data_IF_118438399559
#
_entry.id   IF_118438399559
#
_cell.length_a   1.000
_cell.length_b   1.000
_cell.length_c   1.000
_cell.angle_alpha   90.00
_cell.angle_beta   90.00
_cell.angle_gamma   90.00
#
_symmetry.space_group_name_H-M   'P 1'
#
loop_
_entity.id
_entity.type
_entity.pdbx_description
1 polymer ?
#
# COMPACT_ATOMS: atom_id res chain seq x y z
N UNK A 1 17.54 7.47 9.28
CA UNK A 1 16.22 6.60 8.44
C UNK A 1 15.43 5.86 8.86
N UNK A 2 14.13 6.71 9.56
CA UNK A 2 13.48 6.30 10.47
C UNK A 2 12.13 5.72 9.95
N UNK A 3 12.45 4.43 9.86
CA UNK A 3 11.46 3.07 9.11
C UNK A 3 10.62 2.60 10.12
N UNK A 4 10.26 3.37 11.79
CA UNK A 4 9.82 2.74 12.76
C UNK A 4 9.12 3.84 12.91
N UNK A 5 7.65 3.58 13.42
CA UNK A 5 7.12 4.98 14.32
C UNK A 5 7.67 4.74 15.66
N UNK A 6 8.90 6.28 15.45
CA UNK A 6 9.69 6.44 16.61
C UNK A 6 8.81 6.64 17.95
N UNK A 7 8.36 7.02 18.03
CA UNK A 7 7.14 7.04 19.60
C UNK A 7 6.90 5.95 20.29
N UNK A 8 6.48 4.66 19.80
CA UNK A 8 6.38 3.47 19.84
C UNK A 8 7.43 3.02 20.14
N UNK A 9 8.78 2.96 19.41
CA UNK A 9 10.13 2.11 20.01
C UNK A 9 10.53 1.79 21.19
N UNK A 10 10.52 0.91 21.58
CA UNK A 10 11.05 0.31 22.92
C UNK A 10 12.65 0.48 22.73
N UNK A 11 13.47 0.98 22.61
CA UNK A 11 14.97 0.98 22.25
C UNK A 11 15.41 -0.16 23.02
N UNK A 12 15.30 -0.93 24.15
CA UNK A 12 15.77 -1.83 25.10
C UNK A 12 15.74 -3.15 24.33
N UNK A 13 14.36 -3.14 23.88
CA UNK A 13 13.80 -4.70 23.07
C UNK A 13 14.79 -5.07 21.91
N UNK A 14 15.01 -6.19 21.56
CA UNK A 14 16.15 -6.26 20.51
C UNK A 14 14.90 -7.84 19.90
N UNK A 15 14.65 -7.99 19.03
CA UNK A 15 14.26 -9.18 18.22
C UNK A 15 14.82 -9.87 17.22
N UNK A 16 14.78 -10.53 16.73
CA UNK A 16 15.72 -11.66 15.83
C UNK A 16 15.06 -11.34 14.17
N UNK A 17 15.30 -10.89 13.25
CA UNK A 17 14.93 -11.00 11.81
C UNK A 17 13.22 -12.27 11.75
N UNK A 18 13.57 -12.89 12.08
CA UNK A 18 12.07 -14.19 11.91
C UNK A 18 11.01 -14.00 13.07
N UNK A 19 11.24 -12.76 13.87
CA UNK A 19 10.54 -12.33 14.83
C UNK A 19 10.00 -11.06 14.55
N UNK A 20 10.81 -10.27 13.55
CA UNK A 20 10.24 -9.15 13.03
C UNK A 20 9.14 -9.54 11.99
N UNK A 21 9.69 -10.62 11.07
CA UNK A 21 8.78 -10.80 10.17
C UNK A 21 7.38 -11.32 10.59
N UNK A 22 7.40 -12.25 11.79
CA UNK A 22 6.17 -12.79 12.46
C UNK A 22 5.20 -11.83 12.86
N UNK A 23 5.86 -10.58 13.44
CA UNK A 23 5.46 -9.95 13.86
C UNK A 23 4.63 -8.74 12.87
N UNK A 24 5.17 -8.62 11.96
CA UNK A 24 4.47 -7.70 10.66
C UNK A 24 2.97 -8.68 10.22
N UNK A 25 3.34 -9.79 10.21
CA UNK A 25 2.72 -11.00 9.75
C UNK A 25 1.30 -10.78 10.18
N UNK A 26 1.13 -10.52 11.60
CA UNK A 26 0.29 -10.86 12.63
C UNK A 26 -0.50 -9.69 12.29
N UNK A 27 0.03 -8.51 12.20
CA UNK A 27 -0.29 -7.34 11.58
C UNK A 27 -0.85 -7.16 10.97
N UNK A 28 -0.46 -7.72 10.08
CA UNK A 28 -1.75 -7.66 8.26
C UNK A 28 -2.75 -8.76 8.72
N UNK A 29 -2.35 -9.49 9.58
CA UNK A 29 -3.80 -10.45 9.61
C UNK A 29 -4.85 -10.17 10.78
N UNK A 30 -4.18 -9.16 11.22
CA UNK A 30 -4.99 -8.44 12.44
C UNK A 30 -5.99 -7.53 11.50
N UNK A 31 -5.41 -6.51 10.93
CA UNK A 31 -5.75 -5.33 9.91
C UNK A 31 -6.74 -5.78 8.83
N UNK A 32 -6.24 -7.24 8.04
CA UNK A 32 -6.93 -7.92 6.85
C UNK A 32 -8.69 -8.26 7.41
N UNK A 33 -8.00 -9.13 8.83
CA UNK A 33 -9.49 -9.79 8.94
C UNK A 33 -10.57 -8.61 9.54
N UNK A 34 -10.04 -7.42 10.18
CA UNK A 34 -10.94 -6.09 10.36
C UNK A 34 -11.65 -5.66 9.08
N UNK A 35 -10.76 -5.69 7.74
CA UNK A 35 -11.46 -5.01 6.51
C UNK A 35 -12.64 -6.41 6.37
N UNK A 36 -11.97 -7.72 6.16
CA UNK A 36 -12.55 -9.15 5.78
C UNK A 36 -14.28 -8.64 6.31
N UNK A 37 -14.22 -8.45 7.50
CA UNK A 37 -15.15 -8.16 8.38
C UNK A 37 -16.08 -7.32 7.78
N UNK A 38 -15.77 -6.18 7.49
CA UNK A 38 -16.72 -5.00 7.41
C UNK A 38 -17.10 -5.22 6.00
N UNK A 39 -16.22 -6.14 4.75
CA UNK A 39 -16.34 -6.16 3.25
C UNK A 39 -15.24 -5.27 2.43
N UNK A 40 -14.20 -4.73 3.28
CA UNK A 40 -13.81 -3.51 2.98
C UNK A 40 -12.63 -4.06 1.62
N UNK A 41 -12.41 -4.05 0.49
CA UNK A 41 -11.86 -4.22 -0.26
C UNK A 41 -10.03 -3.99 -0.40
N UNK A 42 -9.21 -4.67 -0.29
CA UNK A 42 -7.50 -4.23 -0.15
C UNK A 42 -6.74 -5.49 -0.85
N UNK A 43 -6.02 -4.95 -1.19
CA UNK A 43 -4.65 -6.05 -1.98
C UNK A 43 -3.19 -5.36 -1.26
N UNK A 44 -2.68 -6.68 -1.31
CA UNK A 44 -1.18 -6.40 -0.39
C UNK A 44 -0.07 -5.93 -1.90
N UNK A 45 0.21 -4.92 -1.53
CA UNK A 45 1.26 -3.74 -2.18
C UNK A 45 2.66 -3.67 -2.00
N UNK A 46 3.67 -3.12 -3.10
CA UNK A 46 4.55 -3.06 -2.98
C UNK A 46 6.01 -4.14 -2.53
N UNK A 47 6.46 -3.69 -1.28
CA UNK A 47 7.09 -4.88 -0.57
C UNK A 47 6.43 -6.03 -0.38
N UNK A 48 5.72 -5.64 0.48
CA UNK A 48 4.57 -6.73 0.67
C UNK A 48 4.20 -7.94 -0.29
N UNK A 49 3.57 -6.98 -1.69
CA UNK A 49 3.24 -8.16 -2.55
C UNK A 49 4.39 -8.83 -3.04
N UNK A 50 5.52 -8.28 -3.65
CA UNK A 50 6.65 -8.72 -3.50
C UNK A 50 6.90 -9.85 -2.96
N UNK A 51 6.88 -9.81 -1.50
CA UNK A 51 7.78 -10.79 -0.56
C UNK A 51 6.47 -11.84 -0.40
N UNK A 52 5.55 -12.07 -0.48
CA UNK A 52 4.36 -13.20 -0.69
C UNK A 52 4.40 -13.69 -2.05
N UNK A 53 4.44 -13.41 -2.95
CA UNK A 53 4.79 -14.05 -4.71
C UNK A 53 6.15 -14.55 -4.89
N UNK A 54 7.21 -13.64 -4.26
CA UNK A 54 8.17 -14.56 -4.87
C UNK A 54 8.86 -15.54 -3.30
N UNK A 55 8.45 -15.23 -2.05
CA UNK A 55 8.92 -15.86 -1.43
C UNK A 55 7.52 -16.29 0.02
N UNK A 56 6.45 -16.45 -0.70
CA UNK A 56 5.19 -16.24 0.71
C UNK A 56 5.81 -16.13 2.06
N UNK A 57 6.33 -15.18 2.17
CA UNK A 57 6.53 -14.12 3.38
C UNK A 57 7.12 -12.83 3.06
N UNK A 58 7.12 -12.09 4.25
CA UNK A 58 7.93 -10.46 4.46
C UNK A 58 9.42 -11.05 4.09
N UNK A 59 9.79 -9.61 3.17
CA UNK A 59 10.79 -10.11 2.56
C UNK A 59 11.87 -9.73 3.98
N UNK A 60 13.35 -10.62 4.25
CA UNK A 60 14.05 -10.51 5.20
C UNK A 60 14.65 -9.10 6.02
N UNK A 61 14.61 -8.12 5.17
CA UNK A 61 15.21 -6.79 5.30
C UNK A 61 14.02 -5.58 5.45
N UNK A 62 12.81 -6.38 5.61
CA UNK A 62 11.64 -5.41 5.34
C UNK A 62 11.46 -4.97 7.21
N UNK A 63 11.13 -4.28 7.53
CA UNK A 63 10.31 -3.53 8.68
C UNK A 63 9.19 -2.78 8.69
N UNK A 64 8.25 -2.45 7.77
CA UNK A 64 7.10 -2.17 7.43
C UNK A 64 6.10 -3.55 6.53
N UNK A 65 5.07 -3.02 6.01
CA UNK A 65 4.05 -3.69 4.86
C UNK A 65 3.49 -2.76 4.42
N UNK A 66 2.53 -2.76 3.39
CA UNK A 66 2.34 -2.17 2.56
C UNK A 66 0.46 -3.17 2.26
N UNK A 67 -0.65 -2.06 1.85
CA UNK A 67 -1.67 -2.51 1.51
C UNK A 67 -2.39 -1.24 0.77
N UNK A 68 -2.82 -1.69 -0.24
CA UNK A 68 -3.28 -1.02 -1.63
C UNK A 68 -4.96 -1.09 -1.54
N UNK A 69 -5.70 -0.14 -2.00
CA UNK A 69 -6.91 -0.14 -1.79
C UNK A 69 -7.46 0.54 -2.74
N UNK A 70 -8.72 0.59 -3.32
CA UNK A 70 -9.63 1.64 -4.28
C UNK A 70 -9.92 2.89 -3.89
N UNK A 71 -10.09 4.31 -3.85
CA UNK A 71 -10.90 5.57 -3.55
C UNK A 71 -12.09 4.76 -2.82
N UNK A 72 -12.68 4.55 -3.31
CA UNK A 72 -14.31 3.91 -2.90
C UNK A 72 -13.66 2.62 -1.45
N UNK A 73 -12.82 1.87 -1.79
CA UNK A 73 -12.78 1.03 0.19
C UNK A 73 -12.47 2.11 0.83
N UNK A 74 -10.91 2.84 0.66
CA UNK A 74 -10.49 3.47 1.45
C UNK A 74 -11.49 5.05 1.74
N UNK A 75 -12.63 5.69 1.23
CA UNK A 75 -13.58 6.00 1.71
C UNK A 75 -14.84 4.88 2.62
N UNK A 76 -14.79 4.11 2.19
CA UNK A 76 -15.47 3.61 3.36
C UNK A 76 -14.87 2.86 4.75
N UNK A 77 -13.51 2.45 4.79
CA UNK A 77 -12.86 2.74 5.59
C UNK A 77 -13.20 4.15 6.60
N UNK A 78 -12.71 4.70 6.30
CA UNK A 78 -12.83 5.92 6.55
C UNK A 78 -14.00 6.45 7.79
N UNK A 79 -14.95 5.66 7.14
CA UNK A 79 -16.47 5.66 8.41
C UNK A 79 -17.05 4.67 8.86
N UNK A 80 -15.62 3.70 8.75
CA UNK A 80 -15.64 2.39 9.30
C UNK A 80 -15.31 2.08 10.70
N UNK A 81 -16.27 1.62 11.66
CA UNK A 81 -14.95 1.31 13.32
C UNK A 81 -14.97 -0.01 12.87
N UNK A 82 -13.41 0.32 12.67
CA UNK A 82 -13.03 -1.29 13.26
C UNK A 82 -12.57 -1.51 14.75
N UNK A 83 -13.98 -1.77 15.52
CA UNK A 83 -13.82 -2.34 16.65
C UNK A 83 -13.44 -3.58 16.89
N UNK A 84 -13.19 -4.80 16.33
CA UNK A 84 -12.28 -5.71 16.25
C UNK A 84 -10.60 -5.87 16.45
N UNK A 85 -9.77 -4.64 16.43
CA UNK A 85 -8.91 -4.24 16.25
C UNK A 85 -8.36 -4.68 17.90
N UNK A 86 -6.96 -5.03 17.97
CA UNK A 86 -6.57 -5.58 19.29
C UNK A 86 -6.21 -4.22 19.79
N UNK A 87 -6.03 -3.62 21.38
CA UNK A 87 -5.45 -2.56 21.86
C UNK A 87 -4.75 -2.09 21.38
N UNK A 88 -3.27 -3.34 20.98
CA UNK A 88 -2.04 -2.91 20.94
C UNK A 88 -2.18 -2.45 19.97
N UNK A 89 -2.57 -2.28 18.57
CA UNK A 89 -2.53 -1.69 17.60
C UNK A 89 -3.22 -0.36 17.52
N UNK A 90 -2.51 0.91 16.76
CA UNK A 90 -3.39 1.60 15.88
C UNK A 90 -3.40 2.00 15.36
N UNK A 91 -4.79 2.79 14.38
CA UNK A 91 -5.01 3.38 13.12
C UNK A 91 -4.95 4.53 12.75
N UNK A 92 -4.46 5.11 12.29
CA UNK A 92 -4.14 6.63 11.43
C UNK A 92 -4.89 6.64 10.39
N UNK A 93 -5.91 7.11 10.09
CA UNK A 93 -6.46 7.58 8.72
C UNK A 93 -6.95 9.21 8.51
N UNK A 94 -6.51 9.30 7.49
CA UNK A 94 -6.52 11.27 6.96
C UNK A 94 -7.96 11.31 6.92
N UNK A 95 -8.54 12.53 6.75
CA UNK A 95 -10.07 12.81 6.57
C UNK A 95 -11.01 11.59 7.34
N UNK A 96 -10.85 10.98 8.06
CA UNK A 96 -11.29 10.06 9.23
C UNK A 96 -12.53 10.77 10.22
N UNK A 97 -13.44 10.88 10.69
CA UNK A 97 -14.64 11.32 11.65
C UNK A 97 -14.13 10.27 12.47
N UNK A 98 -13.63 9.18 12.70
CA UNK A 98 -13.77 8.44 13.76
C UNK A 98 -11.68 7.95 14.54
N UNK A 99 -10.99 8.46 13.67
CA UNK A 99 -9.53 7.94 13.58
C UNK A 99 -8.75 9.23 13.00
N UNK A 100 -7.89 9.05 14.28
CA UNK A 100 -6.73 10.43 14.25
C UNK A 100 -6.11 10.48 12.74
N UNK A 101 -5.36 11.79 12.76
CA UNK A 101 -4.69 11.94 11.32
C UNK A 101 -3.40 11.71 11.89
N UNK A 102 -2.69 10.62 11.11
CA UNK A 102 -1.42 10.60 11.63
C UNK A 102 -0.44 11.39 11.30
N UNK A 103 1.23 11.71 11.95
CA UNK A 103 1.63 12.70 11.40
C UNK A 103 2.34 12.65 9.96
N UNK A 104 1.75 11.64 8.91
CA UNK A 104 2.48 11.20 7.42
C UNK A 104 1.94 12.03 6.49
N UNK A 105 2.70 13.40 6.04
CA UNK A 105 1.62 14.18 5.26
C UNK A 105 1.23 13.63 4.00
N UNK A 106 2.18 12.47 3.25
CA UNK A 106 1.47 11.90 2.11
C UNK A 106 0.83 10.47 2.13
N UNK A 107 0.82 9.88 3.46
CA UNK A 107 0.16 9.01 3.77
C UNK A 107 -1.77 8.99 4.44
N UNK A 108 -2.63 8.10 3.23
CA UNK A 108 -4.09 8.22 3.83
C UNK A 108 -4.25 7.27 4.93
N UNK A 109 -3.56 5.90 5.22
CA UNK A 109 -3.34 5.79 5.86
C UNK A 109 -2.19 5.16 6.67
N UNK A 110 -2.26 4.59 7.78
CA UNK A 110 -0.78 3.55 8.47
C UNK A 110 -1.47 2.75 9.71
N UNK A 111 -1.45 1.52 9.64
CA UNK A 111 -1.67 0.51 11.05
C UNK A 111 -0.54 0.42 11.80
N UNK A 112 -0.37 0.97 12.96
CA UNK A 112 0.72 0.81 14.09
C UNK A 112 0.85 -0.25 15.24
N UNK A 113 1.69 -1.17 15.21
CA UNK A 113 2.23 -1.97 16.99
C UNK A 113 2.59 -0.93 17.77
N UNK A 114 1.89 -0.38 18.83
CA UNK A 114 2.14 0.45 19.88
C UNK A 114 3.67 -0.16 20.60
N UNK A 115 3.76 -1.34 20.69
CA UNK A 115 4.69 -1.79 21.31
C UNK A 115 6.20 -2.09 20.55
N UNK A 116 6.11 -1.40 19.20
CA UNK A 116 7.37 -1.83 18.55
C UNK A 116 7.33 -0.80 18.01
N UNK A 117 6.90 0.04 17.21
CA UNK A 117 6.56 1.26 16.17
C UNK A 117 6.78 0.20 14.93
N UNK A 118 6.49 -1.21 14.37
CA UNK A 118 6.23 -1.55 13.02
C UNK A 118 5.15 -1.20 12.57
N UNK A 119 4.73 -1.49 11.25
CA UNK A 119 3.49 -0.76 11.14
C UNK A 119 3.37 -1.19 9.61
N UNK A 120 1.75 -1.64 9.13
CA UNK A 120 1.68 -1.35 7.40
C UNK A 120 1.34 -0.15 7.17
N UNK A 121 1.39 0.65 6.03
CA UNK A 121 0.85 1.44 5.19
C UNK A 121 -0.10 1.13 4.50
N UNK A 122 -1.23 2.08 4.43
CA UNK A 122 -2.49 1.74 3.29
C UNK A 122 -2.62 3.11 2.55
N UNK A 123 -2.24 2.90 0.79
CA UNK A 123 -2.28 3.87 0.31
C UNK A 123 -3.94 3.58 -0.85
N UNK A 124 -4.18 4.90 -1.01
CA UNK A 124 -5.37 5.19 -1.71
C UNK A 124 -4.85 5.18 -3.02
N UNK A 125 -5.64 4.38 -3.78
CA UNK A 125 -4.84 4.56 -5.47
C UNK A 125 -6.65 4.80 -5.75
N UNK A 126 -6.06 6.06 -6.84
CA UNK A 126 -7.11 7.16 -7.45
C UNK A 126 -6.93 6.40 -8.62
N UNK A 127 -8.41 6.87 -9.33
CA UNK A 127 -8.50 6.71 -10.70
C UNK A 127 -8.09 7.83 -11.31
N UNK A 128 -6.96 7.85 -12.82
CA UNK A 128 -7.12 8.49 -13.65
C UNK A 128 -7.38 8.00 -14.82
N UNK A 129 -7.64 8.78 -16.12
CA UNK A 129 -7.06 8.63 -17.46
C UNK A 129 -5.74 8.93 -18.39
N UNK A 130 -5.46 8.09 -18.97
CA UNK A 130 -4.65 8.29 -20.13
C UNK A 130 -4.22 8.15 -21.07
N UNK A 131 -4.29 9.09 -22.33
CA UNK A 131 -4.01 8.33 -23.74
C UNK A 131 -3.61 7.07 -24.19
N UNK A 132 -4.55 6.23 -24.66
CA UNK A 132 -3.84 4.96 -25.10
C UNK A 132 -2.11 5.42 -26.41
N UNK A 133 -2.05 5.88 -26.58
CA UNK A 133 -0.82 6.62 -27.94
C UNK A 133 -0.16 7.50 -27.02
N UNK A 134 0.04 7.60 -25.60
CA UNK A 134 1.13 7.70 -24.68
C UNK A 134 1.92 7.13 -24.53
N UNK A 135 2.94 7.12 -24.53
CA UNK A 135 4.04 5.60 -24.65
C UNK A 135 4.32 5.45 -22.64
N UNK A 136 3.67 4.34 -23.06
CA UNK A 136 4.07 3.77 -21.83
C UNK A 136 5.68 3.42 -21.66
N UNK A 137 6.34 3.87 -20.80
CA UNK A 137 7.94 4.16 -20.76
C UNK A 137 8.46 3.22 -21.98
N UNK A 138 8.66 3.43 -23.19
CA UNK A 138 9.59 2.35 -24.08
C UNK A 138 11.12 2.71 -23.65
N UNK A 139 11.32 2.03 -22.48
CA UNK A 139 12.74 1.78 -21.98
C UNK A 139 13.12 1.08 -22.58
N UNK A 140 14.50 1.21 -23.36
CA UNK A 140 14.87 -0.12 -24.35
C UNK A 140 14.97 -1.45 -23.21
N UNK A 141 14.11 -2.34 -23.49
CA UNK A 141 14.31 -3.39 -22.42
C UNK A 141 13.01 -4.61 -22.48
N UNK A 142 13.19 -5.56 -22.67
CA UNK A 142 11.75 -6.80 -22.64
C UNK A 142 10.71 -6.81 -21.76
N UNK A 143 10.86 -5.81 -20.57
CA UNK A 143 10.27 -5.34 -19.85
C UNK A 143 9.18 -4.87 -19.91
N UNK A 144 9.45 -3.85 -20.93
CA UNK A 144 8.44 -2.22 -21.01
C UNK A 144 7.49 -3.18 -21.81
N UNK A 145 7.84 -3.92 -22.58
CA UNK A 145 6.70 -4.76 -23.47
C UNK A 145 5.98 -5.83 -23.09
N UNK A 146 6.00 -6.52 -22.21
CA UNK A 146 5.68 -7.30 -21.21
C UNK A 146 4.68 -6.51 -19.78
N UNK A 147 4.95 -5.21 -19.92
CA UNK A 147 4.32 -4.04 -19.38
C UNK A 147 3.12 -3.78 -19.87
N UNK A 148 2.38 -3.68 -21.22
CA UNK A 148 1.52 -2.87 -21.79
C UNK A 148 0.01 -3.84 -21.07
N UNK A 149 -0.79 -2.31 -21.10
CA UNK A 149 -1.98 -2.69 -20.68
C UNK A 149 -2.64 -3.89 -21.94
N UNK A 150 -3.72 -4.55 -21.21
CA UNK A 150 -4.81 -5.68 -21.96
C UNK A 150 -5.30 -4.87 -23.14
N UNK A 151 -5.36 -5.05 -24.54
CA UNK A 151 -5.98 -4.31 -25.27
C UNK A 151 -7.50 -4.05 -25.22
N UNK A 152 -7.78 -5.01 -24.40
CA UNK A 152 -8.98 -4.74 -23.47
C UNK A 152 -9.47 -3.62 -22.78
N UNK A 153 -8.30 -3.67 -22.26
CA UNK A 153 -8.21 -1.80 -21.15
C UNK A 153 -8.15 -0.66 -21.93
N UNK A 154 -8.46 -0.44 -23.08
CA UNK A 154 -8.41 0.72 -23.51
C UNK A 154 -9.93 0.74 -24.28
N UNK A 155 -10.21 2.16 -23.96
CA UNK A 155 -11.79 2.29 -24.00
C UNK A 155 -11.81 3.66 -24.27
N UNK A 156 -12.35 3.64 -25.95
CA UNK A 156 -12.35 5.15 -26.73
C UNK A 156 -10.78 6.00 -26.96
N UNK A 157 -9.70 5.12 -27.12
CA UNK A 157 -8.43 5.66 -27.38
C UNK A 157 -8.03 5.95 -25.95
N UNK A 158 -8.40 5.62 -24.76
CA UNK A 158 -7.98 5.58 -23.14
C UNK A 158 -8.21 4.85 -22.34
N UNK A 159 -6.74 5.01 -21.31
CA UNK A 159 -6.44 3.60 -20.65
C UNK A 159 -6.93 4.20 -19.67
N UNK A 160 -7.74 3.30 -18.35
CA UNK A 160 -8.16 3.65 -17.19
C UNK A 160 -6.44 3.69 -16.40
N UNK A 161 -6.19 4.13 -15.43
CA UNK A 161 -4.54 4.14 -14.67
C UNK A 161 -5.21 3.71 -13.08
N UNK A 162 -5.03 3.47 -12.38
CA UNK A 162 -4.94 3.84 -10.55
C UNK A 162 -3.42 3.89 -9.92
N UNK A 163 -3.28 5.05 -9.36
CA UNK A 163 -2.21 5.56 -8.41
C UNK A 163 -2.40 6.05 -7.01
N UNK A 164 -1.56 6.13 -6.16
CA UNK A 164 -1.37 6.90 -4.89
C UNK A 164 -0.99 8.37 -5.35
N UNK A 165 -1.43 9.35 -4.40
CA UNK A 165 -1.53 10.90 -4.53
C UNK A 165 0.47 10.44 -4.81
N UNK A 166 0.82 11.65 -5.69
CA UNK A 166 2.25 12.00 -5.83
C UNK A 166 2.82 12.09 -4.46
N UNK A 167 4.21 11.09 -3.99
CA UNK A 167 4.80 11.45 -2.66
C UNK A 167 6.15 10.85 -2.91
N UNK A 168 6.91 11.01 -1.62
CA UNK A 168 8.22 10.43 -1.50
C UNK A 168 8.72 8.66 -2.14
N UNK A 169 7.35 8.40 -1.19
CA UNK A 169 7.29 7.19 -1.76
C UNK A 169 7.81 6.23 -2.85
N UNK A 170 7.58 7.02 -3.96
CA UNK A 170 7.74 7.08 -5.54
C UNK A 170 8.80 7.41 -5.87
N UNK A 171 9.54 7.95 -5.30
CA UNK A 171 10.71 9.06 -6.00
C UNK A 171 11.72 8.22 -6.48
N UNK A 172 12.01 6.89 -6.46
CA UNK A 172 13.03 5.93 -7.00
C UNK A 172 12.01 5.07 -8.11
N UNK A 173 11.00 5.89 -8.60
CA UNK A 173 9.95 5.26 -9.63
C UNK A 173 11.14 5.11 -11.05
N UNK A 174 11.25 4.28 -11.26
CA UNK A 174 12.73 4.25 -13.07
C UNK A 174 11.79 4.35 -13.70
N UNK A 175 10.68 4.31 -14.18
CA UNK A 175 9.94 4.05 -15.51
C UNK A 175 8.48 4.88 -15.64
N UNK A 176 8.54 5.60 -14.34
CA UNK A 176 6.89 7.15 -13.77
C UNK A 176 7.66 8.05 -14.68
N UNK A 177 5.83 8.15 -15.87
CA UNK A 177 6.43 9.54 -16.45
C UNK A 177 6.50 10.71 -16.06
N UNK A 178 6.45 10.63 -14.55
CA UNK A 178 7.05 11.71 -12.92
C UNK A 178 7.51 11.53 -12.58
N UNK A 179 8.80 12.54 -11.64
CA UNK A 179 9.13 11.83 -10.48
C UNK A 179 7.95 11.66 -9.32
N UNK A 180 8.48 10.95 -8.58
CA UNK A 180 7.17 11.21 -6.92
C UNK A 180 5.95 10.54 -7.28
N UNK A 181 5.82 10.45 -9.28
CA UNK A 181 4.14 9.76 -9.31
C UNK A 181 4.92 8.05 -9.36
N UNK A 182 2.98 7.52 -8.95
CA UNK A 182 3.40 5.78 -9.56
C UNK A 182 1.67 5.64 -9.95
N UNK A 183 1.87 4.87 -11.08
CA UNK A 183 0.54 4.46 -11.49
C UNK A 183 0.18 3.20 -12.64
N UNK A 184 -0.17 2.49 -12.42
CA UNK A 184 -0.63 1.27 -13.09
C UNK A 184 -1.66 1.16 -14.08
N UNK A 185 -2.03 0.34 -15.10
CA UNK A 185 -3.30 0.01 -15.50
C UNK A 185 -4.13 -0.64 -14.60
N UNK A 186 -5.67 0.07 -14.53
CA UNK A 186 -6.33 -0.49 -13.91
C UNK A 186 -6.44 -2.11 -13.65
N UNK A 187 -6.54 -2.93 -15.14
CA UNK A 187 -6.14 -4.35 -15.05
C UNK A 187 -5.15 -4.82 -14.44
N UNK A 188 -4.48 -4.43 -14.15
CA UNK A 188 -3.40 -5.02 -13.32
C UNK A 188 -3.46 -5.29 -11.67
N UNK A 189 -4.22 -4.41 -10.98
CA UNK A 189 -5.09 -4.53 -10.05
C UNK A 189 -6.47 -5.40 -9.83
N UNK A 190 -5.56 -6.97 -9.48
CA UNK A 190 -6.83 -8.04 -9.54
C UNK A 190 -7.44 -7.65 -7.57
N UNK A 191 -8.49 -8.08 -7.30
CA UNK A 191 -9.73 -8.66 -7.84
C UNK A 191 -10.82 -7.53 -8.62
N UNK A 192 -10.04 -6.21 -8.75
CA UNK A 192 -11.03 -4.87 -8.67
C UNK A 192 -12.19 -5.53 -9.70
#
# INVERSE_FOLDING_TARGET
MEHLVEEYVNKTECYPVSERRARIRTMLLEVTRALEHHGIEYWLDSGSLLGAVRGGDIIPHDVDADLGMTQASMDELRRTNLSTLLPRYELFLRDSPLYQDGPFPYLPGRFVDTHTGLYTDIFEFIPALRPANSSFSTANGTVGALLMPSVNAIVNGTIEMLGPVSSGCWWTCKYCAASWHFSIPRDWVFPL
#
